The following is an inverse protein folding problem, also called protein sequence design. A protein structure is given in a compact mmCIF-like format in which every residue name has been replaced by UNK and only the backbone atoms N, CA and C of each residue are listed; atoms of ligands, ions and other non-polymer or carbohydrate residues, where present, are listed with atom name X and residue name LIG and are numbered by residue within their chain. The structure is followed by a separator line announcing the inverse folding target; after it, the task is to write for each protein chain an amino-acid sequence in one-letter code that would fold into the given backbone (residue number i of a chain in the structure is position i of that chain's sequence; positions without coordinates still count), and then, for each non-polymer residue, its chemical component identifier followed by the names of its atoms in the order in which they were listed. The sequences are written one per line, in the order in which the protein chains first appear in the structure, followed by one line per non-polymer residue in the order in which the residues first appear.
data_IF_517841961730
#
_entry.id   IF_517841961730
#
_cell.length_a   1.000
_cell.length_b   1.000
_cell.length_c   1.000
_cell.angle_alpha   90.00
_cell.angle_beta   90.00
_cell.angle_gamma   90.00
#
_symmetry.space_group_name_H-M   'P 1'
#
loop_
_entity.id
_entity.type
_entity.pdbx_description
1 polymer ?
#
# COMPACT_ATOMS: atom_id res chain seq x y z
N UNK A 1 -24.34 -8.00 21.77
CA UNK A 1 -22.67 -7.79 20.87
C UNK A 1 -21.85 -6.45 20.62
N UNK A 2 -21.86 -5.74 21.70
CA UNK A 2 -21.56 -4.07 21.46
C UNK A 2 -20.01 -4.17 20.92
N UNK A 3 -19.44 -4.35 19.88
CA UNK A 3 -18.69 -4.32 18.88
C UNK A 3 -17.62 -2.65 19.71
N UNK A 4 -16.34 -3.11 20.32
CA UNK A 4 -15.83 -2.01 20.35
C UNK A 4 -15.39 -1.33 19.18
N UNK A 5 -15.30 0.55 19.39
CA UNK A 5 -15.11 0.82 17.86
C UNK A 5 -13.26 0.67 17.94
N UNK A 6 -13.22 0.69 16.35
CA UNK A 6 -11.95 0.62 16.18
C UNK A 6 -10.84 1.60 16.49
N UNK A 7 -9.74 1.83 17.33
CA UNK A 7 -8.62 2.50 17.54
C UNK A 7 -8.87 3.29 16.07
N UNK A 8 -8.12 4.97 16.57
CA UNK A 8 -7.73 5.86 15.34
C UNK A 8 -6.85 4.90 14.24
N UNK A 9 -5.91 4.50 15.24
CA UNK A 9 -4.71 3.46 14.45
C UNK A 9 -5.12 2.68 13.35
N UNK A 10 -6.11 2.21 13.99
CA UNK A 10 -6.40 0.59 12.99
C UNK A 10 -7.29 0.92 11.78
N UNK A 11 -8.12 2.08 11.97
CA UNK A 11 -9.20 2.46 10.74
C UNK A 11 -7.93 2.85 9.89
N UNK A 12 -7.06 3.73 10.33
CA UNK A 12 -5.84 4.11 9.45
C UNK A 12 -5.75 3.09 9.08
N UNK A 13 -5.15 2.25 9.40
CA UNK A 13 -4.30 0.76 8.88
C UNK A 13 -5.57 0.16 7.67
N UNK A 14 -6.39 0.39 8.14
CA UNK A 14 -7.41 -0.43 7.36
C UNK A 14 -7.32 0.59 6.11
N UNK A 15 -7.69 1.65 5.88
CA UNK A 15 -7.56 2.83 4.94
C UNK A 15 -6.26 2.65 4.09
N UNK A 16 -5.10 2.27 4.83
CA UNK A 16 -4.21 2.68 4.52
C UNK A 16 -4.14 0.97 3.90
N UNK A 17 -4.26 -0.32 3.70
CA UNK A 17 -4.37 -1.51 3.21
C UNK A 17 -5.20 -1.44 2.02
N UNK A 18 -6.46 -0.65 1.85
CA UNK A 18 -7.33 -0.71 0.74
C UNK A 18 -6.39 -0.02 -0.50
N UNK A 19 -5.72 1.57 0.54
CA UNK A 19 -4.97 2.11 -0.84
C UNK A 19 -3.81 1.24 -1.03
N UNK A 20 -3.01 0.54 -0.39
CA UNK A 20 -2.14 0.21 -1.39
C UNK A 20 -2.65 -1.18 -2.13
N UNK A 21 -3.40 -1.80 -2.18
CA UNK A 21 -4.26 -3.30 -2.82
C UNK A 21 -4.89 -2.49 -4.00
N UNK A 22 -5.49 -1.41 -4.04
CA UNK A 22 -6.44 -0.88 -4.93
C UNK A 22 -4.84 -0.38 -5.93
N UNK A 23 -3.64 0.68 -5.64
CA UNK A 23 -2.73 1.05 -6.07
C UNK A 23 -2.17 -0.09 -6.86
N UNK A 24 -1.62 -0.62 -6.27
CA UNK A 24 -0.87 -1.90 -6.94
C UNK A 24 -1.93 -2.87 -8.40
N UNK A 25 -3.31 -2.55 -8.50
CA UNK A 25 -4.04 -3.09 -9.40
C UNK A 25 -3.88 -2.14 -10.58
N UNK A 26 -4.26 -0.82 -10.07
CA UNK A 26 -4.29 -0.02 -11.30
C UNK A 26 -2.37 0.19 -11.66
N UNK A 27 -2.40 1.20 -13.08
CA UNK A 27 -1.66 1.10 -13.44
C UNK A 27 -0.01 1.99 -12.66
N UNK A 28 0.75 1.35 -12.96
CA UNK A 28 2.05 1.85 -12.21
C UNK A 28 2.74 2.51 -13.27
N UNK A 29 2.65 2.35 -15.01
CA UNK A 29 3.21 3.09 -15.96
C UNK A 29 1.96 2.70 -17.29
N UNK A 30 2.35 3.71 -17.99
CA UNK A 30 1.71 3.86 -18.91
C UNK A 30 2.00 4.52 -20.51
N UNK A 31 2.29 3.70 -21.47
CA UNK A 31 2.77 4.31 -22.98
C UNK A 31 1.57 3.95 -23.83
N UNK A 32 1.53 4.91 -25.04
CA UNK A 32 0.80 5.11 -25.90
C UNK A 32 -0.95 5.55 -25.57
N UNK A 33 -1.30 5.04 -26.87
CA UNK A 33 -2.97 5.75 -26.27
C UNK A 33 -3.05 6.71 -26.78
N UNK A 34 -2.56 7.40 -28.05
CA UNK A 34 -2.92 8.27 -29.17
C UNK A 34 -3.39 7.67 -30.17
N UNK A 35 -4.43 8.12 -30.88
CA UNK A 35 -4.98 7.73 -32.05
C UNK A 35 -4.28 7.19 -32.95
N UNK A 36 -4.34 5.65 -33.41
CA UNK A 36 -3.45 4.76 -34.19
C UNK A 36 -2.46 4.31 -32.91
N UNK A 37 -2.01 4.39 -31.92
CA UNK A 37 -1.23 3.56 -31.62
C UNK A 37 -1.70 3.22 -29.94
N UNK A 38 -1.72 2.00 -29.72
CA UNK A 38 -2.48 1.13 -28.46
C UNK A 38 -1.99 1.59 -27.52
N UNK A 39 -2.14 1.61 -26.15
CA UNK A 39 -1.90 1.75 -24.97
C UNK A 39 -1.14 0.29 -24.37
N UNK A 40 -0.26 0.73 -24.04
CA UNK A 40 0.29 -0.83 -22.94
C UNK A 40 0.88 -0.50 -21.74
N UNK A 41 0.51 -0.95 -20.60
CA UNK A 41 -0.04 -0.42 -19.36
C UNK A 41 0.86 -1.69 -18.58
N UNK A 42 1.60 -1.30 -17.41
CA UNK A 42 2.10 -2.66 -16.34
C UNK A 42 1.39 -2.05 -14.95
N UNK A 43 1.01 -2.82 -13.49
CA UNK A 43 0.50 -2.37 -12.68
C UNK A 43 1.96 -3.06 -12.04
N UNK A 44 1.33 -2.84 -10.69
CA UNK A 44 2.49 -3.63 -9.23
C UNK A 44 2.71 -4.94 -9.01
N UNK A 45 1.18 -5.79 -9.86
CA UNK A 45 2.01 -7.34 -10.18
C UNK A 45 2.62 -7.57 -10.94
N UNK A 46 2.87 -7.08 -11.79
CA UNK A 46 3.61 -7.07 -12.89
C UNK A 46 5.15 -7.12 -12.79
N UNK A 47 5.56 -7.17 -11.90
CA UNK A 47 7.21 -6.96 -11.36
C UNK A 47 7.06 -7.24 -9.70
N UNK A 48 8.24 -6.89 -9.25
CA UNK A 48 8.33 -6.31 -7.76
C UNK A 48 7.50 -5.70 -6.84
N UNK A 49 6.81 -5.04 -7.55
CA UNK A 49 5.80 -4.88 -6.60
C UNK A 49 4.92 -5.41 -6.07
N UNK A 50 4.10 -6.71 -6.63
CA UNK A 50 4.02 -8.15 -5.65
C UNK A 50 4.12 -8.08 -4.01
N UNK A 51 5.39 -7.39 -3.62
CA UNK A 51 5.83 -7.19 -2.21
C UNK A 51 4.86 -6.53 -1.68
N UNK A 52 4.95 -5.17 -2.28
CA UNK A 52 3.87 -4.06 -1.42
C UNK A 52 2.69 -4.75 -1.66
N UNK A 53 1.91 -4.91 -2.95
CA UNK A 53 0.75 -5.96 -2.69
C UNK A 53 0.06 -6.80 -1.54
N UNK A 54 1.38 -7.87 -1.12
CA UNK A 54 1.73 -8.80 -0.04
C UNK A 54 1.14 -8.19 1.21
N UNK A 55 2.31 -6.64 1.33
CA UNK A 55 2.20 -5.42 2.43
C UNK A 55 0.62 -5.11 2.67
N UNK A 56 0.03 -4.94 1.31
CA UNK A 56 -1.83 -4.24 1.74
C UNK A 56 -2.52 -5.47 1.88
N UNK A 57 -2.47 -6.79 1.41
CA UNK A 57 -3.10 -7.73 2.10
C UNK A 57 -3.00 -8.31 3.75
N UNK A 58 -1.58 -8.26 3.77
CA UNK A 58 -1.62 -8.38 4.97
C UNK A 58 -1.73 -7.51 6.16
N UNK A 59 -2.01 -6.20 5.56
CA UNK A 59 -2.04 -5.13 6.60
C UNK A 59 -3.90 -5.06 6.85
N UNK A 60 -4.48 -5.60 5.81
CA UNK A 60 -6.14 -5.87 5.85
C UNK A 60 -6.42 -7.19 7.16
N UNK A 61 -5.85 -7.77 6.77
CA UNK A 61 -5.65 -8.99 7.28
C UNK A 61 -5.69 -9.21 9.01
N UNK A 62 -4.44 -8.68 8.89
CA UNK A 62 -4.10 -7.74 10.71
C UNK A 62 -5.22 -7.06 11.17
N UNK A 63 -5.58 -6.25 10.44
CA UNK A 63 -6.73 -5.71 10.75
C UNK A 63 -8.13 -6.41 11.48
N UNK A 64 -8.09 -7.38 10.38
CA UNK A 64 -9.46 -8.17 10.57
C UNK A 64 -9.36 -9.17 11.56
N UNK A 65 -8.07 -9.45 11.77
CA UNK A 65 -8.20 -10.70 13.24
C UNK A 65 -8.23 -10.94 14.20
N UNK A 66 -8.71 -9.41 14.76
CA UNK A 66 -9.32 -9.72 15.87
C UNK A 66 -10.86 -9.75 16.18
N UNK A 67 -11.28 -9.65 14.66
CA UNK A 67 -12.34 -9.81 14.37
C UNK A 67 -13.09 -11.70 14.24
N UNK A 68 -11.72 -12.28 13.89
CA UNK A 68 -11.84 -13.37 13.68
C UNK A 68 -11.24 -14.11 14.73
N UNK A 69 -10.30 -14.03 15.39
CA UNK A 69 -10.12 -14.56 16.26
C UNK A 69 -10.83 -14.76 17.45
N UNK A 70 -11.99 -14.22 17.82
CA UNK A 70 -12.40 -13.57 19.09
C UNK A 70 -11.88 -13.16 20.24
N UNK A 71 -12.02 -13.06 21.38
CA UNK A 71 -11.35 -12.10 22.57
C UNK A 71 -10.37 -12.44 23.22
N UNK A 72 -9.48 -13.40 22.21
CA UNK A 72 -8.02 -13.64 22.78
C UNK A 72 -7.24 -12.50 21.80
N UNK A 73 -6.30 -12.10 22.90
CA UNK A 73 -4.98 -11.10 22.17
C UNK A 73 -4.01 -11.80 21.50
N UNK A 74 -4.00 -11.82 20.29
CA UNK A 74 -2.87 -11.92 19.73
C UNK A 74 -1.78 -11.63 19.41
N UNK A 75 -0.25 -11.57 20.21
CA UNK A 75 0.77 -10.99 19.97
C UNK A 75 1.13 -10.09 18.52
N UNK A 76 0.77 -10.51 17.94
CA UNK A 76 0.87 -9.91 16.15
C UNK A 76 0.29 -9.10 16.60
N UNK A 77 -0.56 -9.01 17.06
CA UNK A 77 -2.29 -7.58 16.55
C UNK A 77 -1.41 -5.91 17.41
N UNK A 78 0.36 -6.37 17.48
CA UNK A 78 0.82 -5.03 18.30
C UNK A 78 1.12 -3.88 16.93
N UNK A 79 1.35 -2.68 17.17
CA UNK A 79 2.06 -1.57 16.36
C UNK A 79 3.50 -2.64 16.08
N UNK A 80 3.87 -2.98 16.41
CA UNK A 80 5.11 -4.01 15.86
C UNK A 80 5.31 -4.14 14.50
N UNK A 81 3.91 -5.05 14.50
CA UNK A 81 3.67 -6.00 12.95
C UNK A 81 2.95 -5.12 11.52
N UNK A 82 2.62 -3.72 11.99
CA UNK A 82 2.43 -3.04 11.04
C UNK A 82 3.40 -2.23 10.84
N UNK A 83 4.63 -1.75 11.40
CA UNK A 83 5.85 -1.10 11.78
C UNK A 83 6.77 -1.89 10.80
N UNK A 84 7.00 -3.34 10.82
CA UNK A 84 7.29 -4.28 9.95
C UNK A 84 7.20 -4.63 8.75
N UNK A 85 5.83 -4.38 8.63
CA UNK A 85 5.15 -4.43 7.26
C UNK A 85 4.74 -3.07 6.41
N UNK A 86 5.14 -1.68 7.36
CA UNK A 86 5.12 -0.85 6.65
C UNK A 86 6.73 -0.28 5.89
N UNK A 87 7.96 -0.85 6.67
CA UNK A 87 9.30 -0.89 6.18
C UNK A 87 9.04 -1.91 4.95
N UNK A 88 8.95 -3.26 5.20
CA UNK A 88 8.82 -4.23 3.97
C UNK A 88 8.50 -3.52 2.75
N UNK A 89 7.34 -2.67 2.70
CA UNK A 89 6.30 -1.90 1.97
C UNK A 89 7.19 -1.01 1.34
N UNK A 90 7.72 -0.22 1.83
CA UNK A 90 8.57 0.96 1.41
C UNK A 90 9.86 0.58 0.97
N UNK A 91 10.53 -1.11 1.58
CA UNK A 91 11.67 -1.36 0.18
C UNK A 91 11.05 -2.05 -0.87
N UNK A 92 10.03 -2.75 -0.41
CA UNK A 92 9.44 -3.43 -1.96
C UNK A 92 8.78 -2.12 -3.01
N UNK A 93 8.31 -1.32 -2.44
CA UNK A 93 8.21 -0.07 -3.40
C UNK A 93 9.24 0.96 -4.00
N UNK A 94 10.49 1.14 -3.20
CA UNK A 94 11.43 1.62 -3.66
C UNK A 94 11.79 1.10 -4.61
N UNK A 95 12.10 -0.74 -3.97
CA UNK A 95 12.98 -1.44 -5.06
C UNK A 95 12.02 -1.72 -6.61
N UNK A 96 10.72 -1.58 -6.79
CA UNK A 96 10.16 -1.19 -8.05
C UNK A 96 9.68 -0.21 -8.97
N UNK A 97 10.13 0.76 -7.84
CA UNK A 97 10.77 2.53 -8.41
C UNK A 97 11.99 2.29 -9.62
N UNK A 98 12.58 1.45 -8.91
CA UNK A 98 14.22 1.30 -9.31
C UNK A 98 14.02 0.73 -10.32
N UNK A 99 13.02 -0.65 -10.65
CA UNK A 99 12.87 -1.48 -11.75
C UNK A 99 12.36 -1.11 -12.64
N UNK A 100 11.46 0.06 -12.59
CA UNK A 100 10.76 0.81 -13.52
C UNK A 100 11.68 1.92 -14.21
N UNK A 101 12.44 2.22 -13.30
CA UNK A 101 13.34 3.82 -13.51
C UNK A 101 14.36 3.12 -14.78
N UNK A 102 14.67 1.76 -14.81
CA UNK A 102 15.72 1.08 -15.43
C UNK A 102 15.17 0.47 -16.62
N UNK A 103 14.05 0.37 -16.35
CA UNK A 103 12.95 -0.23 -18.00
C UNK A 103 12.98 0.91 -18.73
N UNK A 104 13.05 2.54 -18.26
CA UNK A 104 12.61 3.70 -19.39
C UNK A 104 11.00 3.63 -19.36
N UNK A 105 10.20 3.14 -18.22
CA UNK A 105 8.99 3.45 -17.62
C UNK A 105 8.30 5.12 -17.34
N UNK A 106 9.52 5.79 -17.21
CA UNK A 106 9.49 7.59 -16.79
C UNK A 106 10.17 8.24 -17.57
N UNK A 107 9.95 7.69 -18.74
CA UNK A 107 10.62 8.90 -19.95
C UNK A 107 8.90 9.55 -20.33
N UNK A 108 8.40 10.50 -19.64
CA UNK A 108 7.74 11.89 -20.18
C UNK A 108 7.78 12.66 -21.04
N UNK A 109 6.83 13.30 -21.68
CA UNK A 109 6.71 14.47 -22.75
C UNK A 109 6.42 15.55 -22.03
N UNK A 110 5.42 15.74 -21.05
CA UNK A 110 5.08 16.57 -20.24
C UNK A 110 5.09 16.28 -18.64
N UNK A 111 5.35 16.97 -17.92
CA UNK A 111 5.45 17.10 -16.23
C UNK A 111 3.96 16.25 -15.99
N UNK A 112 3.05 16.59 -16.19
CA UNK A 112 1.46 15.74 -15.70
C UNK A 112 1.76 14.74 -15.98
N UNK A 113 2.01 14.03 -17.01
CA UNK A 113 2.20 12.85 -17.62
C UNK A 113 2.45 11.81 -16.42
N UNK A 114 3.68 12.20 -15.39
CA UNK A 114 3.70 11.61 -14.41
C UNK A 114 2.63 11.02 -13.47
N UNK A 115 1.46 11.63 -13.24
CA UNK A 115 0.35 11.40 -12.26
C UNK A 115 -0.62 10.56 -13.31
N UNK A 116 -0.91 10.63 -14.32
CA UNK A 116 -1.69 10.53 -14.99
C UNK A 116 -1.31 9.13 -15.93
N UNK A 117 0.08 8.34 -16.40
CA UNK A 117 0.33 7.57 -16.59
C UNK A 117 0.69 6.61 -15.34
N UNK A 118 0.82 7.03 -14.24
CA UNK A 118 1.04 6.10 -13.06
C UNK A 118 0.24 6.49 -12.32
N UNK A 119 -0.91 6.20 -12.31
CA UNK A 119 -1.81 7.14 -11.26
C UNK A 119 -1.78 5.57 -10.04
N UNK A 120 -1.47 4.62 -9.97
CA UNK A 120 -1.43 3.18 -9.10
C UNK A 120 -0.31 3.75 -8.25
N UNK A 121 1.30 4.48 -8.53
CA UNK A 121 2.36 4.37 -7.89
C UNK A 121 2.36 5.42 -6.96
N UNK A 122 1.01 6.21 -7.47
CA UNK A 122 0.99 7.55 -5.78
C UNK A 122 0.07 6.71 -5.24
N UNK A 123 -0.96 5.85 -5.71
CA UNK A 123 -2.08 5.73 -4.60
C UNK A 123 -1.67 4.61 -3.99
N UNK A 124 -0.73 3.54 -4.35
CA UNK A 124 0.45 2.71 -3.57
C UNK A 124 1.09 3.32 -2.14
N UNK A 125 1.72 4.93 -2.97
CA UNK A 125 2.74 5.89 -1.62
C UNK A 125 1.77 6.46 -0.73
N UNK A 126 0.83 6.55 -1.10
CA UNK A 126 -0.27 6.98 -0.44
C UNK A 126 -0.61 5.97 0.82
N UNK A 127 -1.46 5.17 0.38
CA UNK A 127 -1.36 4.06 1.23
C UNK A 127 0.08 3.55 2.28
N UNK A 128 0.86 3.71 1.56
CA UNK A 128 2.40 3.75 2.36
C UNK A 128 2.45 4.69 3.65
N UNK A 129 2.10 5.31 2.94
CA UNK A 129 2.51 6.92 4.00
C UNK A 129 1.45 6.82 5.00
N UNK A 130 0.18 6.68 4.71
CA UNK A 130 -1.03 6.02 5.65
C UNK A 130 -0.81 5.09 6.59
N UNK A 131 0.17 4.13 5.84
CA UNK A 131 0.34 2.68 7.16
C UNK A 131 1.33 3.44 8.10
N UNK A 132 2.41 3.90 7.55
CA UNK A 132 3.44 4.50 8.40
C UNK A 132 3.36 5.29 9.50
N UNK A 133 2.23 6.01 9.12
CA UNK A 133 1.01 7.20 10.45
C UNK A 133 0.27 6.45 10.85
N UNK A 134 -0.34 5.13 10.77
CA UNK A 134 -1.10 4.14 11.20
C UNK A 134 -0.08 3.64 12.72
N UNK A 135 0.73 3.06 12.08
CA UNK A 135 2.06 2.62 13.16
C UNK A 135 2.74 3.26 14.12
N UNK A 136 2.99 4.96 13.80
CA UNK A 136 3.29 5.94 14.85
C UNK A 136 2.11 6.28 15.79
N UNK A 137 0.80 6.39 15.13
CA UNK A 137 -0.19 6.65 16.20
C UNK A 137 -0.69 5.55 16.95
N UNK A 138 0.04 4.25 16.61
CA UNK A 138 -0.90 2.98 17.59
C UNK A 138 0.63 2.64 18.68
N UNK A 139 1.48 3.71 18.15
CA UNK A 139 3.31 3.65 19.30
C UNK A 139 2.30 4.92 20.86
N UNK A 140 1.57 5.56 20.40
CA UNK A 140 1.04 6.69 21.00
C UNK A 140 -0.17 5.96 21.84
N UNK A 141 -1.03 5.46 21.28
CA UNK A 141 -2.18 4.62 22.18
C UNK A 141 -1.80 3.50 23.19
N UNK A 142 -2.36 4.01 24.49
CA UNK A 142 -2.04 3.33 25.54
C UNK A 142 -2.67 1.40 25.65
N UNK A 143 -3.85 1.07 24.95
CA UNK A 143 -3.93 -0.09 24.55
C UNK A 143 -2.69 -0.82 23.27
N UNK A 144 -1.92 0.12 22.90
CA UNK A 144 -0.50 -1.13 22.09
C UNK A 144 0.76 -0.87 22.97
N UNK A 145 0.94 -0.54 24.27
CA UNK A 145 1.73 -0.78 24.94
C UNK A 145 2.08 -1.27 25.54
#
# INVERSE_FOLDING_TARGET
MHRRPLGRGRTLAALAGVFIVVGCVLPWWQVGGTPGITAVSGNGLASSGILVFLVGIATVALVALPYAAGDRPVGIDRWLSFAILAVAGWIGFAWAVVELALKGAFEFRTPAEVFTNGPGLWITALGLVMLSRAAYTMTRESAYR
#
